data_IF_067733787226
#
_entry.id   IF_067733787226
#
_cell.length_a   1.000
_cell.length_b   1.000
_cell.length_c   1.000
_cell.angle_alpha   90.00
_cell.angle_beta   90.00
_cell.angle_gamma   90.00
#
_symmetry.space_group_name_H-M   'P 1'
#
loop_
_entity.id
_entity.type
_entity.pdbx_description
1 polymer ?
#
# COMPACT_ATOMS: atom_id res chain seq x y z
N UNK A 1 3.01 -1.02 -0.02
CA UNK A 1 2.99 -0.40 1.26
C UNK A 1 1.58 -1.59 1.96
N UNK A 2 2.04 -2.38 2.86
CA UNK A 2 0.93 -3.11 3.85
C UNK A 2 1.42 -2.47 4.81
N UNK A 3 -0.10 -2.15 5.26
CA UNK A 3 -0.71 -1.39 6.80
C UNK A 3 -0.92 -2.88 7.36
N UNK A 4 -0.80 -3.22 8.30
CA UNK A 4 -1.32 -4.03 9.22
C UNK A 4 -1.18 -3.80 10.54
N UNK A 5 -2.33 -4.48 11.08
CA UNK A 5 -3.00 -3.97 12.35
C UNK A 5 -1.71 -4.74 13.74
N UNK A 6 -1.72 -4.15 14.81
CA UNK A 6 -0.78 -4.64 15.78
C UNK A 6 -1.53 -6.25 15.76
N UNK A 7 -2.58 -6.45 16.39
CA UNK A 7 -3.55 -7.92 16.52
C UNK A 7 -3.44 -8.67 15.50
N UNK A 8 -2.94 -8.50 14.31
CA UNK A 8 -2.26 -9.51 13.06
C UNK A 8 -1.01 -9.76 13.16
N UNK A 9 0.08 -8.96 13.94
CA UNK A 9 1.36 -9.42 13.57
C UNK A 9 1.41 -10.62 13.87
N UNK A 10 1.46 -11.48 15.18
CA UNK A 10 1.59 -12.78 15.57
C UNK A 10 0.63 -13.97 14.87
N UNK A 11 -0.10 -13.48 14.09
CA UNK A 11 -0.81 -14.80 12.86
C UNK A 11 0.39 -15.19 12.23
N UNK A 12 0.58 -17.06 12.22
CA UNK A 12 1.71 -17.48 11.52
C UNK A 12 1.30 -17.58 9.99
N UNK A 13 -0.24 -17.39 9.76
CA UNK A 13 -0.55 -17.66 8.63
C UNK A 13 -1.00 -16.27 8.13
N UNK A 14 -0.80 -14.98 8.64
CA UNK A 14 -1.37 -13.78 8.64
C UNK A 14 -0.87 -13.06 6.77
N UNK A 15 -2.10 -12.33 6.24
CA UNK A 15 -1.98 -12.42 4.94
C UNK A 15 -0.57 -11.52 4.81
N UNK A 16 -0.52 -10.18 5.52
CA UNK A 16 0.54 -9.64 5.60
C UNK A 16 2.38 -10.46 5.58
N UNK A 17 2.09 -11.29 6.40
CA UNK A 17 3.48 -12.13 6.06
C UNK A 17 3.56 -12.69 4.57
N UNK A 18 2.77 -13.00 4.45
CA UNK A 18 2.30 -13.89 3.26
C UNK A 18 3.23 -13.06 1.76
N UNK A 19 2.12 -11.87 2.07
CA UNK A 19 2.77 -10.72 0.92
C UNK A 19 3.70 -10.54 1.11
N UNK A 20 4.18 -9.74 2.23
CA UNK A 20 5.97 -9.26 2.12
C UNK A 20 6.94 -10.68 1.84
N UNK A 21 6.91 -11.91 2.29
CA UNK A 21 7.71 -12.81 1.37
C UNK A 21 7.72 -13.34 -0.12
N UNK A 22 6.21 -12.72 -0.34
CA UNK A 22 6.03 -12.81 -2.01
C UNK A 22 6.29 -11.82 -2.86
N UNK A 23 6.60 -10.19 -2.21
CA UNK A 23 6.76 -9.45 -2.90
C UNK A 23 8.36 -8.46 -2.78
N UNK A 24 9.00 -8.53 -3.45
CA UNK A 24 10.04 -7.76 -3.52
C UNK A 24 10.10 -6.59 -3.33
N UNK A 25 9.39 -5.61 -3.27
CA UNK A 25 9.14 -3.98 -3.66
C UNK A 25 7.98 -3.53 -2.77
N UNK A 26 8.36 -4.39 -1.34
CA UNK A 26 7.11 -3.57 -0.52
C UNK A 26 7.32 -3.56 0.97
N UNK A 27 7.01 -2.56 1.59
CA UNK A 27 7.05 -2.56 2.93
C UNK A 27 6.04 -2.73 3.70
N UNK A 28 6.16 -3.44 4.95
CA UNK A 28 5.15 -3.81 5.89
C UNK A 28 5.37 -2.83 7.35
N UNK A 29 4.47 -1.73 7.47
CA UNK A 29 3.85 -0.93 8.72
C UNK A 29 2.75 -1.86 9.61
N UNK A 30 3.55 -1.69 10.78
CA UNK A 30 2.84 -2.31 11.59
C UNK A 30 1.92 -0.85 12.81
N UNK A 31 0.87 -0.62 13.24
CA UNK A 31 0.07 -0.05 13.65
C UNK A 31 -1.53 -0.16 14.02
N UNK A 32 -1.80 0.43 14.38
CA UNK A 32 -3.68 1.10 14.47
C UNK A 32 -3.69 2.65 14.10
N UNK A 33 -3.18 3.30 14.29
CA UNK A 33 -3.57 4.83 13.00
C UNK A 33 -2.35 5.05 13.20
N UNK A 34 -1.57 5.33 11.34
CA UNK A 34 -1.13 5.83 10.70
C UNK A 34 -0.82 7.87 9.79
N UNK A 35 -1.91 7.74 10.89
CA UNK A 35 -2.42 9.29 10.32
C UNK A 35 -0.56 10.81 10.64
N UNK A 36 -0.13 10.00 11.87
CA UNK A 36 1.17 10.61 11.99
C UNK A 36 2.22 10.22 11.95
N UNK A 37 2.67 8.71 11.19
CA UNK A 37 3.60 7.81 10.99
C UNK A 37 4.49 8.35 9.52
N UNK A 38 5.73 8.78 10.30
CA UNK A 38 6.64 9.43 9.40
C UNK A 38 7.36 8.88 8.23
N UNK A 39 7.09 7.60 8.18
CA UNK A 39 7.63 6.44 7.35
C UNK A 39 6.41 6.53 6.20
N UNK A 40 5.63 6.37 6.61
CA UNK A 40 4.25 6.53 5.60
C UNK A 40 4.02 8.07 4.74
N UNK A 41 4.05 8.83 5.75
CA UNK A 41 4.08 10.34 5.33
C UNK A 41 5.19 10.70 4.57
N UNK A 42 6.29 10.43 4.97
CA UNK A 42 7.36 10.22 3.52
C UNK A 42 7.30 9.50 2.26
N UNK A 43 7.14 8.39 2.33
CA UNK A 43 6.62 7.62 0.84
C UNK A 43 5.34 8.52 0.59
N UNK A 44 4.52 8.92 1.16
CA UNK A 44 3.30 9.44 0.50
C UNK A 44 3.57 11.32 -0.23
N UNK A 45 4.17 11.33 0.58
CA UNK A 45 5.15 13.05 0.00
C UNK A 45 6.41 12.63 -1.35
N UNK A 46 6.33 11.50 -1.78
CA UNK A 46 7.36 10.72 -2.98
C UNK A 46 6.38 11.33 -4.35
N UNK A 47 6.08 12.71 -5.03
CA UNK A 47 5.25 12.63 -6.16
C UNK A 47 6.06 12.00 -7.45
N UNK A 48 6.99 11.21 -7.57
CA UNK A 48 7.61 10.09 -7.85
C UNK A 48 6.37 9.02 -8.66
N UNK A 49 5.77 8.91 -7.63
CA UNK A 49 4.93 7.76 -7.47
C UNK A 49 3.73 8.47 -7.44
N UNK A 50 2.40 7.60 -8.09
CA UNK A 50 1.13 7.86 -7.90
C UNK A 50 0.88 6.73 -7.06
N UNK A 51 0.06 7.46 -5.55
CA UNK A 51 -0.19 6.02 -4.81
C UNK A 51 -1.80 6.16 -5.33
N UNK A 52 -2.05 4.67 -4.48
CA UNK A 52 -3.45 4.07 -4.27
C UNK A 52 -3.51 3.31 -3.81
N UNK A 53 -5.22 3.08 -2.89
CA UNK A 53 -5.58 2.48 -1.71
C UNK A 53 -6.07 1.08 -2.16
N UNK A 54 -6.05 -0.07 -2.33
CA UNK A 54 -6.60 -1.17 -2.66
C UNK A 54 -7.68 -1.57 -1.75
N UNK A 55 -8.63 -2.28 -2.31
CA UNK A 55 -10.13 -2.67 -1.87
C UNK A 55 -9.53 -3.10 0.02
N UNK A 56 -10.58 -2.59 0.79
CA UNK A 56 -11.79 -2.15 1.13
C UNK A 56 -12.30 -0.92 0.99
N UNK A 57 -11.68 0.10 1.18
CA UNK A 57 -12.11 1.52 1.02
C UNK A 57 -13.25 2.07 0.02
N UNK A 58 -14.06 2.55 0.68
CA UNK A 58 -15.19 3.20 -0.56
C UNK A 58 -14.14 3.81 -1.39
N UNK A 59 -13.58 4.56 -1.45
CA UNK A 59 -12.62 5.22 -2.65
C UNK A 59 -12.00 4.27 -3.38
N UNK A 60 -11.88 2.51 -3.22
CA UNK A 60 -10.94 2.19 -4.03
C UNK A 60 -11.53 1.85 -5.31
N UNK A 61 -10.26 1.90 -6.24
CA UNK A 61 -10.58 1.88 -7.93
C UNK A 61 -9.77 0.49 -8.53
N UNK A 62 -10.28 -0.18 -9.59
CA UNK A 62 -9.97 -1.19 -10.03
C UNK A 62 -8.70 -0.52 -10.29
N UNK A 63 -7.04 -1.84 -10.36
CA UNK A 63 -6.18 -1.46 -11.51
C UNK A 63 -6.26 -1.35 -12.51
N UNK A 64 -6.96 -1.94 -13.04
CA UNK A 64 -7.36 -1.97 -14.56
C UNK A 64 -7.39 -0.49 -15.16
N UNK A 65 -8.42 0.15 -14.59
CA UNK A 65 -8.87 1.72 -14.78
C UNK A 65 -7.50 2.51 -14.35
N UNK A 66 -6.95 2.48 -13.60
CA UNK A 66 -5.90 3.14 -13.35
C UNK A 66 -4.78 3.44 -14.61
N UNK A 67 -4.55 2.14 -15.20
CA UNK A 67 -3.61 1.67 -16.30
C UNK A 67 -3.69 2.16 -17.44
N UNK A 68 -5.26 2.32 -18.14
CA UNK A 68 -5.96 2.88 -18.82
C UNK A 68 -5.86 4.08 -18.99
N UNK A 69 -6.12 4.66 -17.70
CA UNK A 69 -6.00 6.82 -18.07
C UNK A 69 -4.64 7.14 -18.16
N UNK A 70 -3.54 6.65 -17.55
CA UNK A 70 -2.10 6.74 -17.44
C UNK A 70 -1.57 6.47 -18.89
N UNK A 71 -1.64 6.80 -19.59
CA UNK A 71 -1.25 7.15 -21.15
C UNK A 71 -0.37 8.25 -21.75
N UNK A 72 -0.33 9.02 -21.10
CA UNK A 72 0.39 10.29 -21.53
C UNK A 72 1.58 10.54 -20.43
N UNK A 73 1.46 10.30 -18.96
CA UNK A 73 2.99 10.23 -18.13
C UNK A 73 3.08 8.82 -17.12
N UNK A 74 4.16 8.20 -17.54
CA UNK A 74 4.47 6.90 -16.42
C UNK A 74 5.12 7.32 -15.50
N UNK A 75 3.92 7.79 -14.09
CA UNK A 75 4.65 7.60 -12.77
C UNK A 75 4.70 6.29 -12.19
N UNK A 76 5.67 6.10 -11.25
CA UNK A 76 5.45 4.49 -10.91
C UNK A 76 4.59 4.55 -10.18
N UNK A 77 4.15 3.77 -9.83
CA UNK A 77 2.28 3.11 -9.02
C UNK A 77 3.30 2.58 -7.93
N UNK A 78 2.51 2.67 -6.49
CA UNK A 78 2.16 2.76 -5.19
C UNK A 78 1.16 2.04 -4.58
N UNK A 79 0.94 1.02 -4.56
CA UNK A 79 -0.10 0.12 -3.75
C UNK A 79 -0.08 0.15 -2.76
N UNK A 80 -1.42 0.31 -1.82
CA UNK A 80 -1.23 0.43 -0.19
C UNK A 80 -2.41 -0.37 -0.33
N UNK A 81 -2.40 -1.79 0.61
CA UNK A 81 -3.20 -2.65 1.01
C UNK A 81 -3.29 -2.31 2.46
N UNK A 82 -4.38 -2.55 3.11
CA UNK A 82 -5.24 -2.53 4.58
C UNK A 82 -4.90 -3.98 4.71
#
# INVERSE_FOLDING_TARGET
IILQHTSEEHRPLGTARILNLSLDNCICLIGEDFSCDDVLNHLLADESYQHFVLYPSEGSRCISEITQASHSVSKKIRLILL
#
